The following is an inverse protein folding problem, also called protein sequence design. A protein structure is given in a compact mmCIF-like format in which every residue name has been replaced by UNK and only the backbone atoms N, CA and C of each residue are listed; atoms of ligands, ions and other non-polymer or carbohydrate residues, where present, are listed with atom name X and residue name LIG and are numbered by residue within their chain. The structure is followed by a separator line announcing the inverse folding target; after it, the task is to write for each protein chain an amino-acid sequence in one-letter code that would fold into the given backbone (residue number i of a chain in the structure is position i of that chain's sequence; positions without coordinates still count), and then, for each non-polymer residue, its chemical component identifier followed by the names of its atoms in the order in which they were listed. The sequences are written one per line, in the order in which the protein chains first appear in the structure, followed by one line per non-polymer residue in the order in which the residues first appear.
data_IF_016534868017
#
_entry.id   IF_016534868017
#
_cell.length_a   1.000
_cell.length_b   1.000
_cell.length_c   1.000
_cell.angle_alpha   90.00
_cell.angle_beta   90.00
_cell.angle_gamma   90.00
#
_symmetry.space_group_name_H-M   'P 1'
#
loop_
_entity.id
_entity.type
_entity.pdbx_description
1 polymer ?
#
# COMPACT_ATOMS: atom_id res chain seq x y z
N UNK A 1 56.34 -59.45 -26.24
CA UNK A 1 55.51 -58.85 -27.05
C UNK A 1 55.18 -57.43 -26.16
N UNK A 2 55.91 -56.53 -26.44
CA UNK A 2 55.77 -55.21 -27.25
C UNK A 2 54.40 -54.11 -26.31
N UNK A 3 55.06 -53.09 -25.38
CA UNK A 3 55.18 -51.82 -25.47
C UNK A 3 53.96 -50.65 -25.48
N UNK A 4 54.27 -50.30 -24.35
CA UNK A 4 53.73 -48.47 -24.17
C UNK A 4 52.56 -48.07 -25.02
N UNK A 5 51.42 -47.09 -24.36
CA UNK A 5 51.53 -45.77 -23.15
C UNK A 5 50.12 -45.51 -23.44
N UNK A 6 49.77 -44.70 -22.19
CA UNK A 6 49.05 -43.31 -21.83
C UNK A 6 47.75 -42.93 -22.76
N UNK A 7 46.91 -42.14 -22.16
CA UNK A 7 46.11 -40.78 -22.18
C UNK A 7 44.80 -40.80 -22.06
N UNK A 8 44.69 -40.24 -20.58
CA UNK A 8 43.37 -39.17 -19.99
C UNK A 8 42.00 -39.56 -19.93
N UNK A 9 41.09 -38.94 -19.02
CA UNK A 9 40.07 -38.51 -18.85
C UNK A 9 39.00 -38.21 -17.77
N UNK A 10 39.27 -37.58 -16.91
CA UNK A 10 37.96 -36.22 -16.50
C UNK A 10 36.88 -36.79 -15.67
N UNK A 11 36.68 -36.23 -14.08
CA UNK A 11 36.13 -34.83 -13.89
C UNK A 11 34.68 -35.12 -13.15
N UNK A 12 34.81 -35.70 -11.48
CA UNK A 12 33.66 -35.11 -10.92
C UNK A 12 31.78 -35.55 -11.09
N UNK A 13 31.16 -35.63 -9.99
CA UNK A 13 29.86 -35.47 -9.40
C UNK A 13 29.54 -35.81 -8.35
N UNK A 14 29.41 -34.62 -7.09
CA UNK A 14 28.92 -34.48 -5.80
C UNK A 14 27.21 -33.92 -5.86
N UNK A 15 26.33 -34.55 -5.05
CA UNK A 15 25.24 -34.22 -4.65
C UNK A 15 24.13 -34.57 -3.79
N UNK A 16 24.38 -34.23 -2.59
CA UNK A 16 23.23 -33.99 -1.62
C UNK A 16 22.52 -33.27 -1.63
N UNK A 17 21.15 -33.52 -1.94
CA UNK A 17 19.81 -32.82 -1.95
C UNK A 17 18.96 -32.83 -0.49
N UNK A 18 18.92 -32.00 -0.11
CA UNK A 18 17.62 -31.75 0.90
C UNK A 18 16.64 -30.45 -0.04
N UNK A 19 15.89 -30.57 0.88
CA UNK A 19 14.86 -29.74 0.10
C UNK A 19 14.60 -28.06 0.29
N UNK A 20 14.65 -27.71 -0.71
CA UNK A 20 14.47 -25.93 -0.48
C UNK A 20 12.66 -26.39 -0.18
N UNK A 21 12.66 -25.78 1.15
CA UNK A 21 11.49 -25.16 1.57
C UNK A 21 11.00 -23.89 0.63
N UNK A 22 10.33 -24.07 -0.47
CA UNK A 22 10.21 -23.19 -1.22
C UNK A 22 8.89 -22.27 -0.51
N UNK A 23 9.06 -21.38 0.16
CA UNK A 23 8.13 -20.24 0.95
C UNK A 23 7.83 -19.80 -0.55
N UNK A 24 6.03 -20.38 -0.12
CA UNK A 24 5.04 -19.17 -1.17
C UNK A 24 5.54 -17.98 -1.07
N UNK A 25 5.93 -17.79 -2.22
CA UNK A 25 6.57 -15.86 -2.18
C UNK A 25 5.30 -15.27 -2.14
N UNK A 26 4.89 -14.23 -1.33
CA UNK A 26 4.16 -13.54 -0.97
C UNK A 26 4.26 -12.42 -1.65
N UNK A 27 3.57 -12.28 -3.06
CA UNK A 27 3.14 -11.55 -3.82
C UNK A 27 1.99 -10.42 -3.93
N UNK A 28 1.51 -9.96 -2.56
CA UNK A 28 0.50 -9.43 -2.47
C UNK A 28 0.45 -8.43 -1.01
N UNK A 29 -0.47 -7.80 -0.83
CA UNK A 29 -0.35 -7.32 0.67
C UNK A 29 -1.42 -8.01 1.19
N UNK A 30 -1.42 -9.23 2.65
CA UNK A 30 -2.66 -9.45 2.90
C UNK A 30 -2.93 -8.99 4.36
N UNK A 31 -4.48 -8.46 4.14
CA UNK A 31 -4.99 -7.59 5.78
C UNK A 31 -5.89 -8.84 6.26
N UNK A 32 -5.76 -8.41 7.48
CA UNK A 32 -6.76 -9.37 8.55
C UNK A 32 -7.21 -7.99 9.36
N UNK A 33 -8.88 -7.88 8.63
CA UNK A 33 -9.93 -6.64 9.76
C UNK A 33 -10.67 -7.30 10.87
N UNK A 34 -9.93 -6.42 12.11
CA UNK A 34 -11.20 -7.06 13.38
C UNK A 34 -11.82 -5.57 13.86
N UNK A 35 -12.65 -5.52 15.04
CA UNK A 35 -13.32 -4.41 15.16
C UNK A 35 -12.70 -2.95 15.78
N UNK A 36 -11.12 -3.26 16.83
CA UNK A 36 -10.39 -2.49 17.20
C UNK A 36 -8.91 -2.97 16.74
N UNK A 37 -8.24 -3.91 15.00
CA UNK A 37 -7.06 -3.88 14.58
C UNK A 37 -7.19 -4.94 13.85
N UNK A 38 -6.13 -3.95 13.09
CA UNK A 38 -6.05 -4.43 11.96
C UNK A 38 -4.35 -5.19 11.79
N UNK A 39 -4.24 -5.89 11.03
CA UNK A 39 -2.64 -7.03 10.87
C UNK A 39 -2.45 -7.09 9.40
N UNK A 40 -1.22 -6.76 8.58
CA UNK A 40 -1.13 -6.44 7.51
C UNK A 40 0.26 -7.42 7.12
N UNK A 41 0.25 -7.86 6.42
CA UNK A 41 1.43 -8.52 5.71
C UNK A 41 1.76 -8.20 4.61
N UNK A 42 2.83 -8.12 3.89
CA UNK A 42 3.25 -7.73 2.81
C UNK A 42 5.00 -8.47 2.22
N UNK A 43 5.64 -7.89 1.19
CA UNK A 43 6.65 -8.34 0.91
C UNK A 43 7.93 -7.93 1.82
N UNK A 44 8.62 -8.36 2.60
CA UNK A 44 9.82 -8.02 3.90
C UNK A 44 8.85 -6.59 4.80
N UNK A 45 7.70 -6.85 5.01
CA UNK A 45 6.68 -6.19 6.18
C UNK A 45 5.76 -7.09 6.75
N UNK A 46 5.58 -6.22 7.90
CA UNK A 46 4.42 -7.03 8.81
C UNK A 46 3.98 -5.20 9.80
N UNK A 47 2.81 -5.26 9.65
CA UNK A 47 1.99 -4.13 10.13
C UNK A 47 1.06 -4.53 11.21
N UNK A 48 0.79 -4.15 11.95
CA UNK A 48 -0.21 -4.04 13.25
C UNK A 48 -0.48 -2.88 13.70
N UNK A 49 -1.89 -2.59 13.10
CA UNK A 49 -2.85 -1.15 13.63
C UNK A 49 -3.76 -1.53 14.68
N UNK A 50 -3.37 -0.33 15.55
CA UNK A 50 -4.31 -1.18 17.10
C UNK A 50 -5.09 0.87 17.44
N UNK A 51 -6.40 0.82 18.48
CA UNK A 51 -6.52 1.69 19.00
C UNK A 51 -5.34 2.61 19.73
N UNK A 52 -3.63 1.98 20.03
CA UNK A 52 -2.77 2.64 20.91
C UNK A 52 -2.03 3.22 20.06
N UNK A 53 -1.58 2.59 18.57
CA UNK A 53 -0.97 3.17 17.59
C UNK A 53 -0.71 1.49 16.75
N UNK A 54 0.59 2.45 15.71
CA UNK A 54 1.03 1.17 14.84
C UNK A 54 2.40 0.74 15.44
N UNK A 55 2.40 -0.34 14.76
CA UNK A 55 3.58 -1.17 14.92
C UNK A 55 4.28 -1.48 13.50
N UNK A 56 4.78 -1.26 13.18
CA UNK A 56 5.71 -1.84 12.07
C UNK A 56 7.28 -3.00 12.29
N UNK A 57 7.46 -3.80 11.20
CA UNK A 57 8.35 -4.21 11.31
C UNK A 57 8.72 -4.49 10.26
N UNK A 58 9.74 -4.22 9.65
CA UNK A 58 10.39 -3.99 7.81
C UNK A 58 12.17 -4.99 7.94
N UNK A 59 12.25 -5.67 6.82
CA UNK A 59 13.67 -6.50 6.78
C UNK A 59 13.86 -5.77 5.56
N UNK A 60 14.53 -4.95 5.21
CA UNK A 60 15.03 -4.34 4.18
C UNK A 60 15.53 -5.24 3.14
N UNK A 61 16.08 -6.79 3.15
CA UNK A 61 16.49 -7.57 2.02
C UNK A 61 14.84 -8.01 1.79
N UNK A 62 13.96 -8.03 2.52
CA UNK A 62 13.30 -8.71 2.22
C UNK A 62 11.94 -7.88 1.55
N UNK A 63 12.07 -6.24 1.35
CA UNK A 63 11.18 -5.01 1.85
C UNK A 63 11.09 -5.15 -0.55
N UNK A 64 10.32 -5.33 -0.54
CA UNK A 64 10.03 -5.32 -2.32
C UNK A 64 10.69 -6.51 -2.77
N UNK A 65 11.18 -6.08 -4.36
CA UNK A 65 12.08 -6.77 -5.20
C UNK A 65 13.35 -5.92 -5.12
N UNK A 66 14.52 -7.06 -3.93
CA UNK A 66 15.69 -5.96 -4.47
C UNK A 66 16.29 -6.20 -5.73
N UNK A 67 15.99 -7.34 -6.63
CA UNK A 67 16.90 -7.83 -7.81
C UNK A 67 16.56 -7.04 -8.77
N UNK A 68 15.47 -5.86 -8.75
CA UNK A 68 15.31 -4.72 -9.75
C UNK A 68 16.49 -3.59 -9.29
N UNK A 69 17.65 -3.50 -8.75
CA UNK A 69 18.54 -2.83 -7.58
C UNK A 69 17.84 -1.36 -7.38
N UNK A 70 16.60 -1.52 -7.35
CA UNK A 70 15.77 -0.12 -7.08
C UNK A 70 16.04 -0.14 -4.85
N UNK A 71 16.15 1.21 -4.69
CA UNK A 71 16.73 1.32 -3.54
C UNK A 71 14.99 1.54 -2.74
N UNK A 72 15.52 1.23 -1.76
CA UNK A 72 14.13 1.80 -0.35
C UNK A 72 14.23 3.23 -0.42
N UNK A 73 13.31 3.84 -0.42
CA UNK A 73 13.27 5.28 -0.28
C UNK A 73 12.09 5.15 1.22
N UNK A 74 12.73 6.48 1.76
CA UNK A 74 12.37 6.31 3.35
C UNK A 74 12.29 8.00 3.26
N UNK A 75 10.78 8.19 3.93
CA UNK A 75 10.21 9.60 4.46
C UNK A 75 9.94 9.72 5.37
N UNK A 76 10.03 10.42 6.33
CA UNK A 76 9.46 11.43 7.70
C UNK A 76 8.89 12.43 7.52
N UNK A 77 7.12 12.59 6.97
CA UNK A 77 6.72 14.44 7.25
C UNK A 77 6.38 14.14 8.37
N UNK A 78 6.57 15.85 8.26
CA UNK A 78 6.32 16.33 9.59
C UNK A 78 4.59 17.21 9.02
N UNK A 79 3.46 16.68 9.69
CA UNK A 79 2.29 17.17 9.60
C UNK A 79 2.06 18.74 10.13
N UNK A 80 2.42 19.25 11.07
CA UNK A 80 2.51 20.69 12.24
C UNK A 80 2.53 21.72 10.94
N UNK A 81 1.73 22.36 10.80
CA UNK A 81 1.16 24.02 10.23
C UNK A 81 0.63 23.36 8.78
N UNK A 82 0.47 22.42 8.12
CA UNK A 82 0.55 21.87 6.79
C UNK A 82 -1.48 22.36 6.92
N UNK A 83 -2.07 22.62 5.78
CA UNK A 83 -3.27 22.40 5.32
C UNK A 83 -3.63 21.00 5.05
N UNK A 84 -4.76 20.69 5.57
CA UNK A 84 -5.28 19.43 5.12
C UNK A 84 -6.69 19.40 4.88
N UNK A 85 -6.82 18.57 3.78
CA UNK A 85 -8.65 18.88 3.49
C UNK A 85 -8.95 17.85 5.25
N UNK A 86 -10.34 18.32 5.90
CA UNK A 86 -10.37 17.58 6.79
C UNK A 86 -10.83 15.97 6.47
N UNK A 87 -11.19 14.66 7.35
CA UNK A 87 -11.51 13.88 7.08
C UNK A 87 -13.44 14.15 7.49
N UNK A 88 -13.98 13.56 6.34
CA UNK A 88 -15.07 13.51 6.85
C UNK A 88 -16.00 11.97 6.89
N UNK A 89 -16.37 12.21 8.79
CA UNK A 89 -16.78 10.66 9.32
C UNK A 89 -17.97 10.26 9.50
N UNK A 90 -18.94 9.34 9.67
CA UNK A 90 -20.02 9.36 10.22
C UNK A 90 -20.25 10.14 11.79
N UNK A 91 -19.16 9.98 12.34
CA UNK A 91 -19.45 10.93 14.07
C UNK A 91 -18.70 11.80 14.06
N UNK A 92 -18.07 12.57 13.11
CA UNK A 92 -17.79 14.32 13.01
C UNK A 92 -16.97 14.01 11.68
N UNK A 93 -16.54 15.62 11.61
CA UNK A 93 -15.26 15.72 10.39
C UNK A 93 -14.02 16.47 11.34
N UNK A 94 -12.89 16.06 10.88
CA UNK A 94 -11.81 15.67 11.71
C UNK A 94 -10.45 16.95 11.29
N UNK A 95 -10.62 17.58 11.34
CA UNK A 95 -9.34 18.33 10.86
C UNK A 95 -7.96 18.31 11.41
N UNK A 96 -6.60 17.63 10.97
CA UNK A 96 -5.53 17.42 11.20
C UNK A 96 -5.17 18.99 11.50
N UNK A 97 -4.07 18.76 13.47
CA UNK A 97 -3.47 19.75 13.15
C UNK A 97 -2.00 19.24 13.72
N UNK A 98 -1.38 18.12 13.70
CA UNK A 98 -0.21 18.26 13.75
C UNK A 98 0.03 16.26 14.10
N UNK A 99 0.96 16.03 13.52
CA UNK A 99 1.62 14.52 13.77
C UNK A 99 2.92 13.99 13.07
N UNK A 100 2.62 12.69 12.08
CA UNK A 100 3.92 12.43 11.55
C UNK A 100 3.01 11.26 9.92
N UNK A 101 4.06 11.48 9.34
CA UNK A 101 3.38 10.78 7.84
C UNK A 101 4.79 9.72 7.77
N UNK A 102 5.01 8.73 8.29
CA UNK A 102 6.31 7.69 8.07
C UNK A 102 6.32 7.25 6.82
N UNK A 103 6.87 6.97 5.85
CA UNK A 103 6.57 6.24 4.53
C UNK A 103 7.94 5.09 3.81
N UNK A 104 7.87 3.96 3.95
CA UNK A 104 9.11 3.27 3.15
C UNK A 104 8.07 2.50 1.90
N UNK A 105 8.98 2.93 0.59
CA UNK A 105 8.63 2.24 -0.45
C UNK A 105 9.92 2.12 -1.10
N UNK A 106 10.06 0.79 -2.44
CA UNK A 106 10.48 0.50 -3.16
C UNK A 106 9.82 0.34 -4.66
N UNK A 107 10.11 0.76 -5.67
CA UNK A 107 9.76 0.39 -7.26
C UNK A 107 10.48 -1.01 -7.67
N UNK A 108 9.49 -2.02 -8.14
CA UNK A 108 9.88 -2.82 -9.01
C UNK A 108 10.08 -2.60 -10.39
N UNK A 109 9.31 -1.84 -10.85
CA UNK A 109 9.88 -1.56 -11.78
C UNK A 109 9.39 -0.72 -12.40
N UNK A 110 10.39 0.34 -13.05
CA UNK A 110 10.37 1.89 -13.67
C UNK A 110 9.13 2.08 -15.05
N UNK A 111 8.48 1.47 -14.71
CA UNK A 111 6.93 1.47 -16.15
C UNK A 111 6.40 2.14 -15.22
N UNK A 112 5.56 3.03 -16.66
CA UNK A 112 4.24 3.40 -16.70
C UNK A 112 3.07 2.71 -16.41
N UNK A 113 1.97 2.64 -15.23
CA UNK A 113 0.76 2.22 -15.22
C UNK A 113 0.07 2.44 -16.39
N UNK A 114 -0.95 1.37 -16.46
CA UNK A 114 -1.84 1.84 -17.61
C UNK A 114 -2.89 2.68 -17.50
N UNK A 115 -3.79 3.04 -18.19
CA UNK A 115 -4.86 3.73 -17.91
C UNK A 115 -5.84 3.28 -17.12
N UNK A 116 -6.75 4.06 -15.91
CA UNK A 116 -6.92 5.62 -16.49
C UNK A 116 -5.95 6.35 -15.51
N UNK A 117 -4.66 5.86 -15.12
CA UNK A 117 -3.76 6.44 -14.31
C UNK A 117 -2.94 7.87 -15.18
N UNK A 118 -3.34 9.05 -14.61
CA UNK A 118 -3.24 10.31 -15.38
C UNK A 118 -1.77 10.67 -15.16
N UNK A 119 -1.53 11.48 -16.08
CA UNK A 119 -0.13 11.63 -16.50
C UNK A 119 1.21 12.20 -15.20
N UNK A 120 -0.14 13.57 -14.82
CA UNK A 120 0.83 13.78 -13.82
C UNK A 120 1.28 12.79 -12.25
N UNK A 121 0.23 11.67 -12.11
CA UNK A 121 0.58 11.04 -11.40
C UNK A 121 2.14 10.37 -11.71
N UNK A 122 2.29 10.06 -13.06
CA UNK A 122 3.59 9.11 -13.11
C UNK A 122 4.69 9.73 -12.64
N UNK A 123 5.05 11.55 -12.89
CA UNK A 123 5.91 12.67 -12.41
C UNK A 123 5.99 11.87 -10.78
N UNK A 124 5.29 11.74 -9.96
CA UNK A 124 5.47 11.55 -8.53
C UNK A 124 5.81 10.10 -8.43
N UNK A 125 5.28 9.40 -8.92
CA UNK A 125 5.65 7.87 -9.07
C UNK A 125 5.77 7.16 -10.57
N UNK A 126 7.36 7.20 -10.89
CA UNK A 126 7.60 6.73 -12.37
C UNK A 126 7.47 5.53 -12.68
N UNK A 127 7.31 4.45 -11.55
CA UNK A 127 7.29 2.98 -11.34
C UNK A 127 6.44 2.28 -10.52
N UNK A 128 5.78 0.99 -10.78
CA UNK A 128 5.14 0.00 -10.13
C UNK A 128 5.89 -0.26 -8.57
N UNK A 129 5.02 0.48 -7.19
CA UNK A 129 5.47 0.09 -6.33
C UNK A 129 5.15 -1.05 -5.09
N UNK A 130 6.05 -1.73 -5.03
CA UNK A 130 6.09 -3.01 -4.25
C UNK A 130 7.45 -2.92 -3.18
N UNK A 131 7.03 -3.10 -1.92
CA UNK A 131 5.39 -2.14 -1.38
C UNK A 131 5.71 -1.07 -1.22
N UNK A 132 4.42 -0.23 -0.84
CA UNK A 132 3.90 1.16 -0.24
C UNK A 132 4.03 0.70 1.33
N UNK A 133 4.80 1.58 2.10
CA UNK A 133 4.02 1.37 3.69
C UNK A 133 4.13 2.45 4.37
N UNK A 134 3.33 3.29 4.73
CA UNK A 134 2.61 4.12 5.08
C UNK A 134 2.37 3.98 6.85
N UNK A 135 2.41 4.83 7.42
CA UNK A 135 2.44 5.27 8.97
C UNK A 135 1.94 6.62 9.05
N UNK A 136 0.51 6.81 9.31
CA UNK A 136 -0.17 7.92 9.89
C UNK A 136 -0.28 8.38 11.24
N UNK A 137 0.52 9.22 11.70
CA UNK A 137 -0.08 9.03 13.39
C UNK A 137 -0.38 10.77 13.77
N UNK A 138 -1.27 11.19 13.97
CA UNK A 138 -1.51 12.46 14.06
C UNK A 138 -2.52 12.85 15.00
N UNK A 139 -2.78 14.07 15.58
CA UNK A 139 -3.88 14.94 16.07
C UNK A 139 -5.00 15.37 15.46
N UNK A 140 -6.28 15.22 15.42
CA UNK A 140 -7.27 15.99 14.89
C UNK A 140 -8.04 16.58 15.68
N UNK A 141 -9.04 17.57 15.29
CA UNK A 141 -9.61 18.34 15.94
C UNK A 141 -11.37 17.93 15.49
N UNK A 142 -12.43 17.99 16.38
CA UNK A 142 -13.51 17.41 15.69
C UNK A 142 -14.43 18.89 15.61
N UNK A 143 -15.71 19.35 15.35
CA UNK A 143 -16.16 20.22 15.07
C UNK A 143 -16.22 20.85 16.58
N UNK A 144 -16.49 20.02 17.64
CA UNK A 144 -16.94 20.73 18.98
C UNK A 144 -15.33 21.17 19.96
N UNK A 145 -14.12 20.91 18.56
CA UNK A 145 -12.80 21.52 19.26
C UNK A 145 -12.31 20.25 20.41
N UNK A 146 -12.71 19.23 20.50
CA UNK A 146 -12.39 18.17 20.97
C UNK A 146 -11.21 17.67 20.20
N UNK A 147 -10.02 17.41 21.28
CA UNK A 147 -8.70 17.07 19.97
C UNK A 147 -8.86 14.75 20.46
N UNK A 148 -8.35 14.62 19.38
CA UNK A 148 -8.50 13.05 19.02
C UNK A 148 -7.00 12.71 18.13
N UNK A 149 -7.17 11.03 18.29
CA UNK A 149 -5.61 10.91 17.49
C UNK A 149 -6.44 9.96 16.51
N UNK A 150 -5.62 10.06 15.37
CA UNK A 150 -6.34 9.30 14.16
C UNK A 150 -4.81 8.34 13.75
N UNK A 151 -4.76 7.48 13.60
CA UNK A 151 -4.14 6.50 13.19
C UNK A 151 -4.49 6.00 11.89
N UNK A 152 -3.54 5.77 10.81
CA UNK A 152 -3.57 5.22 9.13
C UNK A 152 -2.98 4.59 9.26
N UNK A 153 -3.02 3.33 8.59
CA UNK A 153 -1.83 2.24 7.53
C UNK A 153 -2.65 2.82 6.25
N UNK A 154 -1.55 3.28 5.52
CA UNK A 154 -1.34 3.54 3.58
C UNK A 154 -0.83 2.61 3.48
N UNK A 155 -1.07 1.57 2.62
CA UNK A 155 -0.56 0.14 2.15
C UNK A 155 -0.89 0.68 0.54
N UNK A 156 0.09 -0.10 -0.40
CA UNK A 156 -0.10 -0.54 -1.91
C UNK A 156 1.05 -1.07 -2.37
N UNK A 157 0.52 -2.09 -3.46
CA UNK A 157 1.59 -3.14 -4.09
C UNK A 157 0.53 -3.00 -5.36
N UNK A 158 1.24 -3.53 -6.30
CA UNK A 158 1.53 -3.12 -7.63
C UNK A 158 2.23 -4.20 -8.73
N UNK A 159 2.26 -4.75 -9.33
CA UNK A 159 2.50 -5.91 -9.76
C UNK A 159 2.28 -6.67 -11.24
N UNK A 160 3.30 -6.58 -12.10
CA UNK A 160 3.01 -7.26 -13.68
C UNK A 160 1.96 -8.75 -13.25
N UNK A 161 0.71 -9.23 -13.93
CA UNK A 161 0.60 -10.55 -14.19
C UNK A 161 1.09 -11.25 -14.84
N UNK A 162 0.38 -12.60 -14.30
CA UNK A 162 1.47 -13.59 -15.33
C UNK A 162 1.57 -13.42 -16.94
N UNK A 163 0.43 -13.57 -17.15
CA UNK A 163 0.04 -12.73 -18.58
C UNK A 163 0.31 -11.34 -19.21
N UNK A 164 1.12 -10.94 -18.61
CA UNK A 164 1.89 -9.35 -19.07
C UNK A 164 0.78 -8.10 -18.55
N UNK A 165 0.06 -8.30 -18.16
CA UNK A 165 -1.24 -7.44 -17.56
C UNK A 165 -0.24 -6.57 -16.47
N UNK A 166 -1.12 -5.71 -15.07
CA UNK A 166 -1.05 -5.06 -14.18
C UNK A 166 -2.36 -5.27 -13.40
N UNK A 167 -1.51 -5.28 -11.97
CA UNK A 167 -2.30 -5.61 -10.65
C UNK A 167 -1.97 -4.52 -9.39
N UNK A 168 -3.15 -3.60 -9.27
CA UNK A 168 -3.07 -2.55 -7.88
C UNK A 168 -3.88 -3.36 -6.64
N UNK A 169 -3.21 -3.50 -5.42
CA UNK A 169 -3.79 -3.96 -4.52
C UNK A 169 -3.58 -2.15 -3.22
N UNK A 170 -4.17 -1.77 -2.61
CA UNK A 170 -4.15 -0.43 -1.97
C UNK A 170 -5.07 -0.24 -0.79
N UNK A 171 -4.73 -1.20 0.15
CA UNK A 171 -5.12 -0.70 1.58
C UNK A 171 -5.45 -0.14 2.55
N UNK A 172 -6.34 0.46 2.56
CA UNK A 172 -5.96 1.91 3.74
C UNK A 172 -6.78 2.03 4.64
N UNK A 173 -6.19 1.47 6.25
CA UNK A 173 -6.77 1.63 7.49
C UNK A 173 -6.69 2.29 8.71
N UNK A 174 -7.86 2.55 9.21
CA UNK A 174 -7.39 3.51 10.24
C UNK A 174 -8.71 3.95 11.30
N UNK A 175 -8.03 4.77 12.38
CA UNK A 175 -8.65 4.76 13.71
C UNK A 175 -8.94 5.69 14.05
N UNK A 176 -9.80 6.50 14.41
CA UNK A 176 -10.24 8.16 15.08
C UNK A 176 -10.29 7.42 16.38
N UNK A 177 -9.50 8.10 17.62
CA UNK A 177 -9.42 7.60 19.08
C UNK A 177 -9.84 8.31 19.82
N UNK A 178 -11.01 8.62 20.42
CA UNK A 178 -10.70 9.55 21.96
C UNK A 178 -10.05 9.60 23.00
N UNK A 179 -10.03 10.31 23.82
CA UNK A 179 -9.38 10.61 24.91
C UNK A 179 -9.76 9.48 25.75
N UNK A 180 -10.16 8.86 25.49
CA UNK A 180 -10.55 7.26 26.53
C UNK A 180 -10.07 6.54 25.87
N UNK A 181 -9.42 6.37 24.44
CA UNK A 181 -8.88 5.43 24.37
C UNK A 181 -9.77 4.46 23.13
N UNK A 182 -11.35 4.83 23.03
CA UNK A 182 -12.22 4.62 22.37
C UNK A 182 -12.12 4.77 20.88
N UNK A 183 -12.52 3.75 19.85
CA UNK A 183 -12.31 4.01 18.59
C UNK A 183 -13.97 4.43 18.15
N UNK A 184 -14.03 6.24 17.57
CA UNK A 184 -15.20 6.70 17.36
C UNK A 184 -15.39 6.29 15.81
N UNK A 185 -14.45 6.52 15.33
CA UNK A 185 -14.71 6.23 13.64
C UNK A 185 -13.56 4.99 12.84
N UNK A 186 -13.74 4.99 11.72
CA UNK A 186 -12.72 3.39 11.22
C UNK A 186 -12.83 4.14 9.86
N UNK A 187 -11.40 4.01 9.45
CA UNK A 187 -11.06 3.76 7.74
C UNK A 187 -10.62 2.51 7.28
N UNK A 188 -11.73 1.81 6.36
CA UNK A 188 -11.43 0.98 5.54
C UNK A 188 -11.57 0.73 4.55
N UNK A 189 -10.95 1.22 3.86
CA UNK A 189 -10.71 1.14 2.08
C UNK A 189 -9.89 0.62 1.51
N UNK A 190 -10.28 -0.47 0.20
CA UNK A 190 -9.54 -1.82 -0.59
C UNK A 190 -9.86 -0.80 -2.35
N UNK A 191 -8.31 -0.33 -2.59
CA UNK A 191 -8.36 -0.10 -4.03
C UNK A 191 -8.29 -1.26 -4.87
N UNK A 192 -8.75 -2.15 -5.44
CA UNK A 192 -8.34 -2.89 -6.58
C UNK A 192 -8.21 -2.43 -8.23
N UNK A 193 -7.04 -3.02 -8.48
CA UNK A 193 -7.23 -2.55 -9.68
C UNK A 193 -6.51 -3.80 -10.42
N UNK A 194 -7.08 -4.26 -12.02
CA UNK A 194 -6.36 -5.18 -12.84
C UNK A 194 -6.90 -4.87 -14.18
N UNK A 195 -5.86 -5.59 -14.72
CA UNK A 195 -5.70 -5.07 -16.74
C UNK A 195 -5.10 -6.05 -17.35
N UNK A 196 -5.34 -6.35 -18.31
CA UNK A 196 -4.16 -7.42 -19.26
C UNK A 196 -3.72 -6.47 -19.73
N UNK A 197 -2.09 -7.37 -20.67
CA UNK A 197 -1.39 -6.23 -21.21
C UNK A 197 -1.51 -4.98 -21.57
N UNK A 198 -1.13 -3.74 -21.41
CA UNK A 198 -1.28 -2.32 -21.95
C UNK A 198 -2.72 -1.73 -21.63
N UNK A 199 -3.03 -2.46 -20.44
CA UNK A 199 -3.88 -1.81 -19.51
C UNK A 199 -5.15 -2.24 -20.17
N UNK A 200 -5.65 -3.19 -21.29
CA UNK A 200 -6.42 -3.85 -22.15
C UNK A 200 -7.14 -4.66 -21.06
N UNK A 201 -8.96 -4.32 -20.78
CA UNK A 201 -9.92 -4.64 -20.28
C UNK A 201 -9.80 -4.60 -18.58
N UNK A 202 -9.33 -3.29 -18.56
CA UNK A 202 -8.96 -2.50 -16.96
C UNK A 202 -10.20 -2.39 -16.47
N UNK A 203 -10.39 -3.24 -15.03
CA UNK A 203 -11.36 -3.22 -13.64
C UNK A 203 -10.63 -2.65 -12.68
N UNK A 204 -11.56 -1.89 -12.17
CA UNK A 204 -10.70 -1.16 -10.57
C UNK A 204 -11.91 -0.73 -9.78
N UNK A 205 -12.35 -0.80 -8.74
CA UNK A 205 -13.09 -0.42 -8.05
C UNK A 205 -12.66 -0.35 -6.30
N UNK A 206 -13.32 0.56 -5.88
CA UNK A 206 -13.00 0.89 -3.88
C UNK A 206 -13.94 0.11 -3.58
N UNK A 207 -13.54 -1.00 -2.44
CA UNK A 207 -14.52 -1.54 -1.30
C UNK A 207 -14.33 -0.49 -0.37
N UNK A 208 -15.10 -0.40 0.43
CA UNK A 208 -15.59 0.95 1.62
C UNK A 208 -16.18 0.26 2.56
N UNK A 209 -15.31 0.07 3.36
CA UNK A 209 -15.99 -0.65 4.78
C UNK A 209 -16.27 0.15 6.30
N UNK A 210 -15.97 1.05 6.14
CA UNK A 210 -15.22 2.66 6.92
C UNK A 210 -16.66 3.19 7.11
N UNK A 211 -16.42 4.39 8.19
CA UNK A 211 -17.33 5.18 8.45
C UNK A 211 -16.59 6.68 8.12
N UNK A 212 -15.46 6.57 7.27
CA UNK A 212 -15.14 7.42 7.04
C UNK A 212 -15.19 7.71 5.51
N UNK A 213 -15.29 8.98 4.86
CA UNK A 213 -15.50 9.51 3.32
C UNK A 213 -15.13 10.19 3.06
N UNK A 214 -14.71 10.84 1.68
CA UNK A 214 -14.20 12.04 1.16
C UNK A 214 -13.81 11.90 -0.03
N UNK A 215 -14.09 12.84 -0.97
CA UNK A 215 -14.42 12.93 -1.94
C UNK A 215 -13.91 14.20 -2.27
N UNK A 216 -12.54 14.63 -3.20
CA UNK A 216 -11.69 15.81 -3.80
C UNK A 216 -11.23 15.64 -5.22
N UNK A 217 -11.21 16.87 -5.48
CA UNK A 217 -11.15 17.15 -6.75
C UNK A 217 -9.02 17.19 -6.53
N UNK A 218 -8.33 16.67 -7.09
CA UNK A 218 -6.74 16.62 -7.30
C UNK A 218 -6.49 17.60 -7.66
N UNK A 219 -7.32 18.50 -8.49
CA UNK A 219 -6.61 19.94 -9.05
C UNK A 219 -6.05 19.79 -10.32
N UNK A 220 -5.64 18.23 -10.38
CA UNK A 220 -4.77 17.89 -12.21
C UNK A 220 -5.46 18.40 -13.18
N UNK A 221 -6.42 18.95 -13.34
CA UNK A 221 -7.49 19.52 -14.95
C UNK A 221 -7.55 18.40 -15.49
N UNK A 222 -7.21 16.94 -15.29
CA UNK A 222 -7.23 15.63 -16.30
C UNK A 222 -8.77 14.96 -15.83
N UNK A 223 -9.62 14.67 -17.05
CA UNK A 223 -10.45 13.92 -16.98
C UNK A 223 -10.77 12.69 -15.90
N UNK A 224 -11.34 12.76 -15.01
CA UNK A 224 -11.81 12.13 -13.74
C UNK A 224 -10.61 11.72 -12.55
N UNK A 225 -10.66 13.15 -12.66
CA UNK A 225 -9.62 13.19 -11.22
C UNK A 225 -10.96 14.45 -9.97
N UNK A 226 -11.36 15.21 -10.24
CA UNK A 226 -12.19 15.52 -10.05
C UNK A 226 -12.95 15.01 -9.05
N UNK A 227 -13.22 13.38 -8.29
CA UNK A 227 -13.88 12.68 -7.55
C UNK A 227 -13.92 11.73 -7.05
N UNK A 228 -12.27 12.19 -6.53
CA UNK A 228 -11.23 10.96 -6.34
C UNK A 228 -11.75 10.82 -4.72
N UNK A 229 -12.32 9.07 -4.26
CA UNK A 229 -12.22 9.06 -3.25
C UNK A 229 -10.68 9.20 -1.93
N UNK A 230 -10.73 10.32 -0.87
CA UNK A 230 -9.83 9.64 -0.38
C UNK A 230 -9.90 9.96 1.12
N UNK A 231 -9.02 9.89 2.00
CA UNK A 231 -8.96 9.83 3.74
C UNK A 231 -8.29 10.90 4.04
N UNK A 232 -8.89 11.90 4.54
CA UNK A 232 -6.89 13.46 4.90
C UNK A 232 -6.07 13.82 3.54
N UNK A 233 -5.31 13.24 3.70
CA UNK A 233 -4.51 13.23 2.61
C UNK A 233 -4.08 12.24 1.73
N UNK A 234 -4.64 11.33 2.25
CA UNK A 234 -4.29 9.56 1.76
C UNK A 234 -5.39 9.74 0.25
N UNK A 235 -5.22 9.23 -0.85
CA UNK A 235 -5.85 8.74 -1.79
C UNK A 235 -5.57 7.04 -1.88
N UNK A 236 -6.51 6.55 -2.20
CA UNK A 236 -6.37 5.02 -2.67
C UNK A 236 -6.34 5.36 -4.30
N UNK A 237 -6.97 5.49 -5.11
CA UNK A 237 -6.37 5.92 -6.41
C UNK A 237 -6.16 7.49 -6.85
N UNK A 238 -5.40 7.81 -8.19
CA UNK A 238 -5.46 9.01 -8.37
C UNK A 238 -6.79 9.26 -9.67
N UNK A 239 -7.79 8.82 -9.34
CA UNK A 239 -8.40 9.07 -10.43
C UNK A 239 -9.93 8.10 -9.95
N UNK A 240 -11.50 8.60 -10.63
CA UNK A 240 -12.89 8.02 -10.42
C UNK A 240 -12.72 6.75 -10.02
N UNK A 241 -12.87 6.63 -9.05
CA UNK A 241 -13.12 4.94 -9.42
C UNK A 241 -14.89 4.23 -8.65
N UNK A 242 -15.38 3.42 -8.90
CA UNK A 242 -16.34 2.46 -8.40
C UNK A 242 -16.31 2.36 -7.07
N UNK A 243 -17.14 3.27 -6.11
CA UNK A 243 -17.28 2.95 -5.01
C UNK A 243 -18.07 1.72 -4.38
N UNK A 244 -17.85 0.33 -3.38
CA UNK A 244 -18.56 -0.61 -3.20
C UNK A 244 -18.74 -0.74 -2.28
N UNK A 245 -19.94 -0.86 -0.98
CA UNK A 245 -20.26 -0.84 0.06
C UNK A 245 -20.09 -2.32 0.17
N UNK A 246 -19.63 -3.32 0.75
CA UNK A 246 -19.91 -4.82 0.95
C UNK A 246 -21.04 -4.84 1.96
N UNK A 247 -22.23 -5.24 1.55
CA UNK A 247 -23.59 -5.24 2.52
C UNK A 247 -23.19 -5.69 4.10
N UNK A 248 -23.52 -4.60 4.68
CA UNK A 248 -23.85 -4.78 6.31
C UNK A 248 -24.75 -6.28 6.12
N UNK A 249 -23.62 -7.63 6.46
CA UNK A 249 -24.55 -8.49 7.08
C UNK A 249 -24.97 -8.54 8.46
#
# INVERSE_FOLDING_TARGET
MIRFAVVAGVVLGAGLMAPSASAQEIQDVHVKESKGRVAATGPGFTLKLTRHGITTTMVDEEFGDPATGNEIVRQSIDLAGRTFTPFVCENGTYTIKSGTFKRAWRFSLLERRPAPYPERFHTGFPGFVTPFLGEFDATVTDESGETLRVLISDLAYEARTEDGGFRSTAPIHGFVVDQKGKIRDRISLFGHFRSGPGGAGAKYWIEDRGTCRQTVDLGWGEPGTDRVLVTGPLLIFPFNSPVVTPGKA
#
